data_IF_719784325231
#
_entry.id   IF_719784325231
#
_cell.length_a   1.000
_cell.length_b   1.000
_cell.length_c   1.000
_cell.angle_alpha   90.00
_cell.angle_beta   90.00
_cell.angle_gamma   90.00
#
_symmetry.space_group_name_H-M   'P 1'
#
loop_
_entity.id
_entity.type
_entity.pdbx_description
1 polymer ?
#
# COMPACT_ATOMS: atom_id res chain seq x y z
N UNK A 1 24.68 1.94 13.30
CA UNK A 1 24.54 2.51 12.01
C UNK A 1 23.75 3.77 13.19
N UNK A 2 24.03 5.06 12.89
CA UNK A 2 23.34 6.19 12.95
C UNK A 2 21.87 5.95 13.09
N UNK A 3 21.06 6.21 14.46
CA UNK A 3 19.58 5.82 14.69
C UNK A 3 19.06 7.22 13.49
N UNK A 4 19.00 6.83 11.93
CA UNK A 4 18.32 7.77 11.14
C UNK A 4 16.58 7.43 11.96
N UNK A 5 16.08 8.43 11.89
CA UNK A 5 14.54 7.84 12.48
C UNK A 5 13.98 7.57 11.06
N UNK A 6 13.96 6.29 11.11
CA UNK A 6 12.87 5.42 9.60
C UNK A 6 11.62 5.33 10.07
N UNK A 7 10.89 5.98 8.98
CA UNK A 7 9.28 5.73 9.41
C UNK A 7 9.33 4.58 8.00
N UNK A 8 8.06 3.60 8.51
CA UNK A 8 7.21 3.16 8.31
C UNK A 8 5.88 3.38 7.54
N UNK A 9 5.80 2.77 5.90
CA UNK A 9 4.65 3.50 5.82
C UNK A 9 4.20 2.07 5.35
N UNK A 10 3.28 1.80 5.07
CA UNK A 10 2.31 0.71 4.84
C UNK A 10 1.01 1.36 3.95
N UNK A 11 0.98 1.02 2.04
CA UNK A 11 -0.14 0.81 1.31
C UNK A 11 -0.60 -0.41 0.93
N UNK A 12 -1.74 -0.42 0.99
CA UNK A 12 -2.64 -1.78 0.95
C UNK A 12 -3.72 -1.41 0.25
N UNK A 13 -4.42 -2.29 -0.96
CA UNK A 13 -5.36 -2.50 -1.72
C UNK A 13 -6.95 -2.82 -0.37
N UNK A 14 -7.77 -2.00 -0.93
CA UNK A 14 -9.26 -3.06 -0.48
C UNK A 14 -10.04 -3.32 -1.63
N UNK A 15 -9.39 -3.53 -3.15
CA UNK A 15 -10.36 -4.18 -4.25
C UNK A 15 -11.18 -6.11 -4.45
N UNK A 16 -10.52 -6.44 -3.01
CA UNK A 16 -11.25 -7.75 -2.67
C UNK A 16 -11.48 -7.63 -1.27
N UNK A 17 -12.82 -8.25 -1.36
CA UNK A 17 -13.61 -8.69 0.06
C UNK A 17 -12.41 -9.87 0.82
N UNK A 18 -12.16 -10.60 0.21
CA UNK A 18 -10.87 -11.04 1.24
C UNK A 18 -9.67 -10.42 1.99
N UNK A 19 -9.35 -9.35 1.56
CA UNK A 19 -8.71 -8.31 1.97
C UNK A 19 -8.77 -8.27 3.69
N UNK A 20 -10.29 -7.66 3.75
CA UNK A 20 -11.37 -7.66 4.91
C UNK A 20 -11.60 -8.67 5.88
N UNK A 21 -10.82 -9.96 6.01
CA UNK A 21 -11.22 -11.43 6.44
C UNK A 21 -9.63 -10.75 7.63
N UNK A 22 -10.03 -10.26 8.65
CA UNK A 22 -8.28 -10.37 9.72
C UNK A 22 -7.56 -11.68 9.91
N UNK A 23 -8.07 -12.80 10.13
CA UNK A 23 -7.29 -14.06 10.46
C UNK A 23 -6.99 -14.20 8.76
N UNK A 24 -7.18 -14.45 7.98
CA UNK A 24 -6.39 -14.65 6.79
C UNK A 24 -5.30 -14.14 6.16
N UNK A 25 -4.58 -14.90 6.03
CA UNK A 25 -3.07 -14.52 5.61
C UNK A 25 -2.45 -14.10 4.09
N UNK A 26 -2.37 -12.70 4.22
CA UNK A 26 -2.64 -11.52 3.19
C UNK A 26 -3.59 -10.96 3.55
N UNK A 27 -4.52 -10.56 4.08
CA UNK A 27 -5.45 -9.84 4.60
C UNK A 27 -4.57 -8.35 5.11
N UNK A 28 -5.63 -7.40 4.97
CA UNK A 28 -4.72 -6.16 5.55
C UNK A 28 -4.53 -6.08 6.99
N UNK A 29 -5.12 -6.88 7.84
CA UNK A 29 -4.60 -6.90 8.83
C UNK A 29 -3.31 -7.76 9.28
N UNK A 30 -3.45 -8.55 8.25
CA UNK A 30 -2.18 -9.68 8.32
C UNK A 30 -0.92 -8.99 7.69
N UNK A 31 -0.79 -7.54 6.72
CA UNK A 31 0.04 -6.40 6.94
C UNK A 31 0.70 -6.11 8.13
N UNK A 32 -0.81 -5.32 8.28
CA UNK A 32 -0.47 -4.24 9.25
C UNK A 32 0.21 -4.48 10.81
N UNK A 33 0.18 -5.78 11.02
CA UNK A 33 0.54 -6.56 11.73
C UNK A 33 2.35 -6.62 11.54
N UNK A 34 2.27 -6.94 10.69
CA UNK A 34 4.00 -7.34 10.04
C UNK A 34 4.67 -6.31 9.58
N UNK A 35 4.15 -5.03 8.84
CA UNK A 35 4.26 -3.47 9.01
C UNK A 35 5.10 -3.26 10.27
N UNK A 36 4.10 -3.26 11.29
CA UNK A 36 4.27 -2.69 12.81
C UNK A 36 5.93 -3.72 13.29
N UNK A 37 6.22 -4.98 13.26
CA UNK A 37 7.35 -5.68 13.88
C UNK A 37 8.55 -5.33 12.94
N UNK A 38 8.15 -4.78 11.81
CA UNK A 38 8.97 -3.78 10.86
C UNK A 38 9.90 -2.90 11.52
N UNK A 39 9.16 -1.87 11.72
CA UNK A 39 8.81 -0.52 12.34
C UNK A 39 9.89 -1.00 14.03
N UNK A 40 9.12 -1.55 14.52
CA UNK A 40 9.63 -2.41 15.93
C UNK A 40 11.05 -2.50 14.97
N UNK A 41 11.52 -2.81 14.35
CA UNK A 41 12.70 -3.23 14.19
C UNK A 41 14.04 -2.05 13.82
N UNK A 42 13.27 -1.10 13.74
CA UNK A 42 13.62 0.26 13.53
C UNK A 42 13.95 0.96 15.16
N UNK A 43 12.82 1.09 15.58
CA UNK A 43 12.85 2.57 17.04
C UNK A 43 11.39 1.35 17.59
N UNK A 44 11.59 0.69 18.47
CA UNK A 44 10.43 0.24 19.23
C UNK A 44 9.19 1.06 19.60
N UNK A 45 8.18 0.76 18.94
CA UNK A 45 6.66 1.61 19.94
C UNK A 45 6.45 2.63 18.75
N UNK A 46 7.45 2.97 17.63
CA UNK A 46 6.98 3.88 16.38
C UNK A 46 5.67 2.79 15.70
N UNK A 47 4.34 3.73 15.40
CA UNK A 47 3.45 3.64 14.61
C UNK A 47 4.22 3.26 13.42
N UNK A 48 2.82 2.65 12.28
CA UNK A 48 2.85 3.15 10.82
C UNK A 48 1.91 3.70 10.12
N UNK A 49 2.25 4.79 9.42
CA UNK A 49 1.66 5.16 8.68
C UNK A 49 0.85 4.51 7.75
N UNK A 50 -0.65 4.11 7.55
CA UNK A 50 -1.17 3.33 6.38
C UNK A 50 -2.04 3.97 5.51
N UNK A 51 -1.82 3.18 4.16
CA UNK A 51 -2.21 4.14 3.22
C UNK A 51 -3.39 3.09 2.37
N UNK A 52 -4.55 3.00 2.79
CA UNK A 52 -5.68 2.44 1.97
C UNK A 52 -6.08 2.93 0.55
N UNK A 53 -6.19 2.11 -0.51
CA UNK A 53 -6.49 2.53 -1.69
C UNK A 53 -7.29 1.88 -2.40
N UNK A 54 -8.51 2.01 -3.02
CA UNK A 54 -9.67 1.41 -4.03
C UNK A 54 -10.75 2.31 -4.21
N UNK A 55 -11.17 1.86 -4.71
CA UNK A 55 -12.72 2.56 -4.86
C UNK A 55 -13.29 3.35 -4.23
N UNK A 56 -13.71 4.23 -4.61
CA UNK A 56 -14.48 5.87 -3.77
C UNK A 56 -16.02 5.34 -3.63
N UNK A 57 -16.60 5.28 -2.42
CA UNK A 57 -17.88 5.43 -2.87
C UNK A 57 -18.78 6.42 -2.80
N UNK A 58 -18.59 7.33 -3.43
CA UNK A 58 -19.18 8.62 -4.10
C UNK A 58 -18.01 9.14 -5.68
N UNK A 59 -18.05 8.18 -6.33
CA UNK A 59 -17.12 8.54 -7.52
C UNK A 59 -17.69 9.88 -8.59
N UNK A 60 -18.78 10.52 -7.98
CA UNK A 60 -19.17 11.83 -8.61
C UNK A 60 -18.42 12.84 -8.24
N UNK A 61 -17.93 12.53 -6.90
CA UNK A 61 -17.39 13.79 -6.16
C UNK A 61 -15.57 13.76 -5.92
N UNK A 62 -15.16 12.95 -6.77
CA UNK A 62 -13.66 12.53 -7.28
C UNK A 62 -13.50 14.03 -8.56
N UNK A 63 -13.35 14.85 -7.87
CA UNK A 63 -13.05 15.96 -9.13
C UNK A 63 -11.54 16.03 -9.91
N UNK A 64 -10.75 14.76 -9.92
CA UNK A 64 -9.74 14.73 -10.56
C UNK A 64 -9.89 14.34 -12.30
N UNK A 65 -10.14 15.19 -13.06
CA UNK A 65 -10.55 14.52 -14.30
C UNK A 65 -9.43 14.24 -15.46
N UNK A 66 -8.52 13.48 -14.53
CA UNK A 66 -7.04 12.95 -14.86
C UNK A 66 -8.19 11.22 -15.05
N UNK A 67 -8.41 11.17 -16.80
CA UNK A 67 -8.82 9.62 -16.60
C UNK A 67 -8.29 8.61 -15.93
N UNK A 68 -7.17 8.64 -15.74
CA UNK A 68 -6.26 7.49 -15.12
C UNK A 68 -6.90 7.33 -14.22
N UNK A 69 -7.37 8.39 -13.00
CA UNK A 69 -7.25 8.49 -11.68
C UNK A 69 -8.62 8.67 -10.96
N UNK A 70 -9.50 8.90 -11.82
CA UNK A 70 -11.36 8.96 -11.24
C UNK A 70 -11.63 7.81 -10.61
N UNK A 71 -12.07 8.12 -9.49
CA UNK A 71 -12.92 6.87 -9.16
C UNK A 71 -12.00 6.39 -7.64
N UNK A 72 -10.63 6.68 -7.94
CA UNK A 72 -9.74 6.09 -6.77
C UNK A 72 -9.92 6.91 -5.05
N UNK A 73 -10.05 6.36 -4.24
CA UNK A 73 -9.49 6.90 -3.04
C UNK A 73 -8.86 6.25 -2.08
N UNK A 74 -7.97 7.30 -1.66
CA UNK A 74 -6.85 7.00 -0.55
C UNK A 74 -7.18 7.63 0.75
N UNK A 75 -6.82 6.66 1.41
CA UNK A 75 -7.39 7.28 2.88
C UNK A 75 -5.81 6.84 4.18
N UNK A 76 -5.38 8.13 4.27
CA UNK A 76 -4.07 7.61 5.09
C UNK A 76 -5.03 7.52 6.82
N UNK A 77 -4.20 6.55 7.49
CA UNK A 77 -4.69 6.56 8.97
C UNK A 77 -2.96 6.13 9.84
N UNK A 78 -3.18 6.53 10.87
CA UNK A 78 -2.21 5.99 11.84
C UNK A 78 -2.65 4.58 12.39
N UNK A 79 -1.51 3.90 12.14
CA UNK A 79 -1.46 2.47 13.20
C UNK A 79 -0.76 2.39 14.15
N UNK A 80 -0.46 2.48 15.44
CA UNK A 80 0.11 2.78 16.79
C UNK A 80 -0.05 0.79 17.86
N UNK A 81 0.89 0.64 18.04
CA UNK A 81 0.91 -0.59 18.52
C UNK A 81 -0.13 -1.15 19.68
N UNK A 82 -0.51 -0.11 20.26
CA UNK A 82 -1.51 -0.33 21.35
C UNK A 82 -2.74 -0.13 20.78
N UNK A 83 -2.96 0.31 19.83
CA UNK A 83 -4.40 0.38 18.87
C UNK A 83 -4.55 -0.76 18.12
N UNK A 84 -3.46 -1.78 17.53
CA UNK A 84 -3.55 -2.67 16.58
C UNK A 84 -5.51 -3.41 16.73
N UNK A 85 -5.94 -3.68 18.01
CA UNK A 85 -7.01 -4.13 17.47
C UNK A 85 -8.45 -3.57 17.31
N UNK A 86 -7.83 -2.50 17.68
CA UNK A 86 -9.28 -1.16 17.77
C UNK A 86 -8.95 -0.99 15.86
N UNK A 87 -7.70 -0.48 15.36
CA UNK A 87 -7.30 -0.27 14.12
C UNK A 87 -7.58 -0.99 13.15
N UNK A 88 -8.22 -2.74 13.82
CA UNK A 88 -8.31 -4.01 12.46
C UNK A 88 -9.93 -3.42 12.31
N UNK A 89 -10.59 -3.48 13.85
CA UNK A 89 -12.31 -3.37 13.79
C UNK A 89 -12.69 -2.59 12.74
N UNK A 90 -11.78 -0.90 13.28
CA UNK A 90 -12.41 0.07 11.96
C UNK A 90 -11.85 0.02 10.49
N UNK A 91 -10.84 -0.85 10.38
CA UNK A 91 -10.21 -0.13 9.03
C UNK A 91 -10.08 -1.63 8.27
N UNK A 92 -9.82 -2.69 8.69
CA UNK A 92 -9.59 -4.22 8.24
C UNK A 92 -10.74 -5.13 8.29
N UNK A 93 -12.14 -4.81 8.66
CA UNK A 93 -12.90 -5.62 8.93
C UNK A 93 -14.21 -5.04 8.16
N UNK A 94 -14.63 -5.30 7.30
CA UNK A 94 -15.69 -5.22 6.52
C UNK A 94 -17.04 -6.07 6.67
N UNK A 95 -18.06 -6.02 8.21
CA UNK A 95 -18.95 -6.71 8.54
C UNK A 95 -20.11 -7.37 7.62
N UNK A 96 -20.56 -5.95 6.25
CA UNK A 96 -21.67 -6.22 5.76
C UNK A 96 -21.31 -6.56 4.65
N UNK A 97 -20.66 -7.79 3.86
CA UNK A 97 -20.42 -8.44 2.52
C UNK A 97 -21.35 -8.73 1.61
N UNK A 98 -22.28 -9.02 2.11
CA UNK A 98 -23.24 -9.36 1.86
C UNK A 98 -24.78 -8.66 1.90
N UNK A 99 -25.08 -7.74 2.19
CA UNK A 99 -26.20 -7.17 2.68
C UNK A 99 -27.29 -7.13 1.30
N UNK A 100 -28.37 -7.85 1.44
CA UNK A 100 -29.64 -7.61 0.57
C UNK A 100 -29.84 -6.25 0.24
N UNK A 101 -30.21 -6.00 -0.64
CA UNK A 101 -30.73 -4.87 -1.32
C UNK A 101 -32.06 -4.21 -0.29
N UNK A 102 -32.30 -4.87 0.80
CA UNK A 102 -33.16 -4.08 1.53
C UNK A 102 -33.13 -3.82 2.88
N UNK A 103 -32.10 -4.06 3.50
CA UNK A 103 -31.51 -3.40 4.93
C UNK A 103 -30.62 -1.92 4.52
N UNK A 104 -30.77 -1.22 4.82
CA UNK A 104 -31.18 0.14 4.72
C UNK A 104 -30.17 0.34 6.46
N UNK A 105 -29.16 0.11 6.22
CA UNK A 105 -28.22 0.28 7.48
C UNK A 105 -26.87 1.37 7.05
N UNK A 106 -26.70 1.92 8.17
CA UNK A 106 -25.27 2.85 7.88
C UNK A 106 -24.05 1.80 7.44
N UNK A 107 -23.17 2.61 7.34
CA UNK A 107 -21.81 1.99 7.48
C UNK A 107 -21.38 1.47 8.74
N UNK A 108 -21.07 0.29 9.09
CA UNK A 108 -20.64 -0.28 10.38
C UNK A 108 -19.11 -0.46 10.51
N UNK A 109 -18.32 0.43 9.66
CA UNK A 109 -16.75 0.59 9.95
C UNK A 109 -16.42 2.02 9.27
N UNK A 110 -15.14 2.65 9.60
CA UNK A 110 -14.86 3.76 9.14
C UNK A 110 -14.37 3.48 7.70
N UNK A 111 -14.16 2.23 7.14
CA UNK A 111 -14.14 1.63 5.78
C UNK A 111 -15.08 1.88 4.84
N UNK A 112 -16.11 1.66 5.45
CA UNK A 112 -17.53 1.33 5.02
C UNK A 112 -17.97 2.96 4.12
N UNK A 113 -17.68 4.09 5.74
CA UNK A 113 -18.10 5.44 5.31
C UNK A 113 -17.09 5.88 4.16
N UNK A 114 -15.90 5.31 3.65
CA UNK A 114 -15.11 6.54 2.37
C UNK A 114 -14.95 5.04 1.36
N UNK A 115 -15.05 3.64 1.30
CA UNK A 115 -15.02 3.13 0.12
C UNK A 115 -15.96 2.16 -0.27
N UNK A 116 -16.46 2.15 -1.41
CA UNK A 116 -17.04 1.56 -2.21
C UNK A 116 -17.17 -0.09 -1.86
N UNK A 117 -18.39 -0.36 -2.76
CA UNK A 117 -18.42 -2.20 -2.81
C UNK A 117 -18.43 -2.10 -4.50
N UNK A 118 -16.85 -2.09 -5.31
CA UNK A 118 -17.04 -2.43 -6.55
C UNK A 118 -18.13 -3.78 -6.53
N UNK A 119 -19.11 -3.54 -7.36
CA UNK A 119 -19.99 -4.73 -7.84
C UNK A 119 -19.11 -5.29 -9.38
N UNK A 120 -18.14 -5.34 -9.64
CA UNK A 120 -17.43 -5.51 -11.09
C UNK A 120 -15.70 -5.42 -10.59
N UNK A 121 -14.79 -6.24 -11.01
CA UNK A 121 -13.58 -5.82 -10.62
C UNK A 121 -12.57 -4.89 -10.89
N UNK A 122 -12.95 -3.80 -10.46
CA UNK A 122 -11.84 -2.06 -10.70
C UNK A 122 -11.16 -2.58 -9.91
N UNK A 123 -10.23 -3.06 -10.72
CA UNK A 123 -8.83 -3.14 -9.53
C UNK A 123 -8.36 -2.49 -9.16
N UNK A 124 -7.22 -2.38 -7.97
CA UNK A 124 -6.84 -1.36 -7.31
C UNK A 124 -5.69 -0.30 -8.46
N UNK A 125 -6.62 0.51 -8.20
CA UNK A 125 -5.29 1.71 -9.07
C UNK A 125 -4.34 2.15 -8.23
N UNK A 126 -3.14 1.91 -8.13
CA UNK A 126 -1.95 2.24 -6.98
C UNK A 126 -1.52 3.86 -7.64
N UNK A 127 -1.33 4.13 -8.76
CA UNK A 127 -0.82 5.53 -8.93
C UNK A 127 -1.53 6.29 -7.67
N UNK A 128 -2.77 6.98 -7.68
CA UNK A 128 -2.91 7.77 -6.63
C UNK A 128 -2.24 7.32 -5.49
N UNK A 129 -2.20 6.63 -5.05
CA UNK A 129 -1.74 5.93 -3.64
C UNK A 129 -0.44 6.27 -3.33
N UNK A 130 0.67 6.08 -4.54
CA UNK A 130 1.97 6.52 -4.48
C UNK A 130 2.08 8.08 -4.51
N UNK A 131 1.09 8.31 -5.24
CA UNK A 131 1.32 10.24 -5.06
C UNK A 131 0.88 10.66 -4.12
N UNK A 132 -0.36 9.88 -3.25
CA UNK A 132 -0.53 10.55 -1.79
C UNK A 132 0.40 10.25 -1.10
N UNK A 133 0.81 9.45 -0.73
CA UNK A 133 2.43 9.09 -0.20
C UNK A 133 3.79 9.71 -0.34
N UNK A 134 3.73 10.10 -1.63
CA UNK A 134 4.89 10.88 -1.83
C UNK A 134 4.51 12.67 -2.03
N UNK A 135 3.75 13.05 -1.87
CA UNK A 135 3.04 14.30 -1.38
C UNK A 135 2.93 14.35 0.17
N UNK A 136 2.75 13.49 0.94
CA UNK A 136 2.96 13.00 2.22
C UNK A 136 4.05 12.71 2.64
N UNK A 137 4.86 12.72 2.04
CA UNK A 137 6.35 12.37 2.51
C UNK A 137 7.60 14.06 2.04
N UNK A 138 6.69 14.30 1.16
CA UNK A 138 7.60 15.92 0.45
C UNK A 138 7.80 16.59 1.60
N UNK A 139 8.83 16.97 1.85
CA UNK A 139 9.83 17.43 3.16
C UNK A 139 9.85 16.85 4.07
N UNK A 140 9.62 15.75 4.39
CA UNK A 140 9.94 14.78 5.41
C UNK A 140 11.87 14.46 5.23
N UNK A 141 12.59 14.80 5.97
CA UNK A 141 14.05 15.45 6.13
C UNK A 141 14.64 13.60 6.37
N UNK A 142 13.89 12.73 7.21
CA UNK A 142 14.27 11.47 7.73
C UNK A 142 14.07 10.43 6.36
N UNK A 143 14.42 8.92 6.48
CA UNK A 143 14.70 8.57 5.66
C UNK A 143 13.08 7.44 6.09
N UNK A 144 12.33 7.18 4.75
CA UNK A 144 10.84 6.52 5.01
C UNK A 144 11.04 5.02 3.73
N UNK A 145 10.57 3.95 4.69
CA UNK A 145 10.51 3.06 4.11
C UNK A 145 8.91 2.46 3.61
N UNK A 146 8.84 2.25 2.55
CA UNK A 146 7.44 2.47 1.75
C UNK A 146 7.32 0.96 1.94
N UNK A 147 6.01 0.16 2.12
CA UNK A 147 5.77 -1.15 2.37
C UNK A 147 4.74 -0.93 1.13
N UNK A 148 4.99 -1.20 -0.07
CA UNK A 148 3.84 -1.20 -0.63
C UNK A 148 2.68 -2.66 -1.56
N UNK A 149 1.81 -2.89 -1.41
CA UNK A 149 1.31 -4.22 -1.50
C UNK A 149 0.33 -3.80 -2.95
N UNK A 150 0.82 -4.57 -4.07
CA UNK A 150 0.22 -4.24 -5.52
C UNK A 150 -0.37 -5.51 -5.19
N UNK A 151 -2.33 -5.34 -5.33
CA UNK A 151 -3.62 -6.77 -5.96
C UNK A 151 -3.34 -6.90 -7.21
N UNK A 152 -2.47 -5.70 -7.85
CA UNK A 152 -2.21 -6.07 -9.61
C UNK A 152 -1.13 -5.15 -10.17
N UNK A 153 -0.63 -5.50 -11.23
CA UNK A 153 0.12 -4.85 -11.77
C UNK A 153 0.16 -3.46 -12.34
N UNK A 154 -1.36 -3.36 -12.39
CA UNK A 154 -1.46 -2.14 -13.13
C UNK A 154 -0.85 -0.78 -12.98
N UNK A 155 -0.39 0.37 -14.24
CA UNK A 155 -0.01 1.14 -13.59
C UNK A 155 1.77 1.30 -13.26
N UNK A 156 2.52 0.32 -13.46
CA UNK A 156 3.39 -0.12 -12.82
C UNK A 156 4.46 0.40 -13.51
N UNK A 157 4.31 0.94 -14.51
CA UNK A 157 5.49 1.88 -15.28
C UNK A 157 5.03 3.07 -15.05
N UNK A 158 3.89 3.80 -15.18
CA UNK A 158 3.88 5.04 -14.35
C UNK A 158 3.85 5.24 -13.11
N UNK A 159 3.98 4.00 -12.15
CA UNK A 159 4.52 4.32 -10.31
C UNK A 159 5.88 4.39 -10.62
N UNK A 160 6.17 3.76 -11.46
CA UNK A 160 8.03 3.97 -11.43
C UNK A 160 8.64 5.45 -12.08
N UNK A 161 8.33 5.37 -13.30
CA UNK A 161 8.60 7.21 -13.67
C UNK A 161 7.99 7.99 -12.46
N UNK A 162 6.93 7.94 -11.67
CA UNK A 162 6.33 9.16 -11.33
C UNK A 162 7.82 9.00 -9.83
N UNK A 163 7.92 7.58 -9.19
CA UNK A 163 8.76 7.16 -7.86
C UNK A 163 10.02 8.10 -8.62
N UNK A 164 10.42 7.95 -9.92
CA UNK A 164 11.61 8.06 -10.02
C UNK A 164 11.71 9.93 -10.81
N UNK A 165 11.01 10.73 -10.66
CA UNK A 165 10.66 12.05 -11.08
C UNK A 165 10.81 12.48 -10.03
N UNK A 166 10.04 12.39 -9.04
CA UNK A 166 9.84 13.01 -7.80
C UNK A 166 9.82 12.55 -6.19
N UNK A 167 10.19 11.25 -6.19
CA UNK A 167 10.81 10.84 -4.97
C UNK A 167 12.10 11.31 -4.71
N UNK A 168 12.45 11.68 -3.21
CA UNK A 168 13.44 12.24 -2.79
C UNK A 168 14.60 10.64 -2.50
N UNK A 169 15.95 11.16 -2.31
CA UNK A 169 17.00 9.92 -2.44
C UNK A 169 17.02 9.24 -0.67
N UNK A 170 16.24 9.19 0.14
CA UNK A 170 15.37 9.24 1.28
C UNK A 170 14.62 8.42 1.44
N UNK A 171 13.65 8.03 0.56
CA UNK A 171 12.45 6.93 0.60
C UNK A 171 12.72 5.60 -0.58
N UNK A 172 12.68 5.17 0.31
CA UNK A 172 12.56 3.37 -0.06
C UNK A 172 11.36 2.50 -0.27
N UNK A 173 11.49 2.39 -1.68
CA UNK A 173 9.98 1.77 -2.01
C UNK A 173 10.20 0.01 -2.07
N UNK A 174 9.29 -0.84 -1.55
CA UNK A 174 9.49 -1.98 -1.94
C UNK A 174 7.84 -2.48 -1.99
N UNK A 175 7.83 -2.68 -3.46
CA UNK A 175 6.44 -3.10 -3.68
C UNK A 175 6.26 -4.48 -3.87
N UNK A 176 5.41 -5.01 -4.11
CA UNK A 176 4.97 -6.51 -3.90
C UNK A 176 3.83 -6.89 -4.53
N UNK A 177 3.64 -8.28 -4.81
CA UNK A 177 2.33 -8.92 -5.34
C UNK A 177 2.61 -10.40 -5.84
N UNK A 178 1.21 -10.67 -6.07
CA UNK A 178 1.32 -12.39 -6.77
C UNK A 178 1.69 -12.08 -8.04
N UNK A 179 2.26 -13.28 -8.65
CA UNK A 179 3.14 -13.63 -9.86
C UNK A 179 1.88 -13.87 -11.05
N UNK A 180 0.75 -14.73 -10.65
CA UNK A 180 -0.10 -14.82 -11.56
C UNK A 180 -0.88 -13.68 -12.42
N UNK A 181 -0.73 -12.65 -11.79
CA UNK A 181 -1.00 -10.96 -12.72
C UNK A 181 0.13 -9.93 -13.06
N UNK A 182 0.63 -10.93 -13.91
CA UNK A 182 1.87 -10.08 -14.97
C UNK A 182 1.44 -9.94 -16.02
N UNK A 183 0.92 -9.13 -16.79
CA UNK A 183 1.22 -9.03 -18.02
C UNK A 183 2.77 -8.58 -18.57
N UNK A 184 3.02 -9.05 -19.91
CA UNK A 184 4.61 -9.55 -20.15
C UNK A 184 4.87 -8.27 -20.43
N UNK A 185 4.50 -7.61 -20.73
CA UNK A 185 5.57 -6.55 -22.11
C UNK A 185 6.67 -6.03 -21.53
N UNK A 186 5.98 -5.28 -19.79
CA UNK A 186 7.09 -4.10 -19.64
C UNK A 186 8.71 -4.99 -19.34
N UNK A 187 7.90 -5.45 -18.36
CA UNK A 187 9.30 -6.41 -17.44
C UNK A 187 10.42 -7.20 -18.10
N UNK A 188 9.88 -7.53 -19.86
CA UNK A 188 10.11 -8.31 -20.93
C UNK A 188 11.18 -7.70 -21.56
N UNK A 189 10.67 -6.47 -22.07
CA UNK A 189 11.51 -6.27 -23.53
C UNK A 189 12.01 -4.97 -23.23
N UNK A 190 12.19 -4.36 -21.70
CA UNK A 190 13.34 -3.42 -21.48
C UNK A 190 13.68 -3.84 -20.78
N UNK A 191 14.70 -4.59 -20.12
CA UNK A 191 15.92 -4.67 -19.24
C UNK A 191 15.44 -4.64 -17.52
N UNK A 192 15.09 -4.86 -17.12
CA UNK A 192 14.66 -4.95 -16.19
C UNK A 192 14.58 -6.56 -15.54
N UNK A 193 15.18 -7.29 -15.76
CA UNK A 193 16.33 -8.70 -14.98
C UNK A 193 16.82 -8.00 -13.61
N UNK A 194 15.49 -8.99 -12.90
CA UNK A 194 16.52 -8.48 -11.52
C UNK A 194 15.02 -7.83 -10.56
N UNK A 195 14.11 -6.45 -10.96
CA UNK A 195 13.70 -6.52 -10.58
C UNK A 195 14.15 -5.01 -9.68
N UNK A 196 15.05 -4.57 -10.39
CA UNK A 196 16.00 -3.04 -9.60
C UNK A 196 15.29 -1.74 -11.23
N UNK A 197 14.16 -1.26 -11.12
CA UNK A 197 13.94 -0.12 -12.21
C UNK A 197 15.05 1.28 -11.73
N UNK A 198 14.84 1.22 -10.28
CA UNK A 198 15.54 2.61 -10.01
C UNK A 198 16.26 2.22 -8.32
N UNK A 199 17.35 3.00 -8.33
CA UNK A 199 18.19 2.77 -6.70
C UNK A 199 17.58 2.48 -5.76
N UNK A 200 16.35 3.21 -5.75
CA UNK A 200 15.41 3.39 -4.05
C UNK A 200 13.84 2.25 -4.22
N UNK A 201 13.77 1.71 -5.69
CA UNK A 201 12.86 0.77 -5.86
C UNK A 201 13.16 -0.80 -6.38
N UNK A 202 12.10 -1.33 -4.95
CA UNK A 202 12.15 -3.17 -5.64
C UNK A 202 11.25 -3.29 -5.52
N UNK A 203 11.03 -4.14 -6.13
CA UNK A 203 10.22 -4.87 -6.93
C UNK A 203 10.49 -6.70 -6.46
N UNK A 204 9.51 -7.17 -5.78
CA UNK A 204 9.08 -8.63 -4.96
C UNK A 204 7.55 -9.08 -5.82
N UNK A 205 8.13 -9.85 -6.88
CA UNK A 205 6.86 -10.76 -7.57
C UNK A 205 6.74 -11.89 -7.37
N UNK A 206 5.56 -12.74 -6.74
CA UNK A 206 5.62 -13.82 -6.48
C UNK A 206 6.76 -14.40 -5.53
N UNK A 207 6.92 -13.76 -4.39
CA UNK A 207 8.25 -13.75 -3.06
C UNK A 207 6.79 -13.62 -2.26
N UNK A 208 7.64 -14.47 -1.28
CA UNK A 208 6.48 -14.15 0.20
C UNK A 208 7.05 -13.02 0.76
N UNK A 209 6.35 -12.58 1.65
CA UNK A 209 6.32 -10.98 2.63
C UNK A 209 6.67 -11.82 3.94
N UNK A 210 8.37 -11.22 3.67
CA UNK A 210 9.57 -11.75 5.18
C UNK A 210 10.19 -10.44 5.94
N UNK A 211 9.93 -10.65 6.62
CA UNK A 211 10.47 -9.35 7.67
C UNK A 211 11.92 -9.31 7.62
N UNK A 212 12.43 -10.77 7.08
CA UNK A 212 14.11 -10.20 6.84
C UNK A 212 14.32 -10.38 5.45
N UNK A 213 13.42 -10.48 4.49
CA UNK A 213 14.01 -9.84 3.11
C UNK A 213 13.17 -8.30 3.29
N UNK A 214 12.69 -7.93 3.65
CA UNK A 214 12.52 -6.47 3.86
C UNK A 214 13.69 -5.89 4.30
N UNK A 215 13.86 -6.07 5.61
CA UNK A 215 15.02 -5.67 6.16
C UNK A 215 16.64 -5.36 5.48
N UNK A 216 16.69 -6.66 4.95
CA UNK A 216 17.74 -6.81 3.86
C UNK A 216 17.44 -6.14 2.87
N UNK A 217 16.81 -5.51 2.23
CA UNK A 217 16.55 -4.80 0.91
C UNK A 217 16.75 -3.61 1.62
N UNK A 218 15.97 -3.06 2.56
CA UNK A 218 16.51 -1.73 3.02
C UNK A 218 18.16 -1.36 3.64
N UNK A 219 18.41 -2.31 4.33
CA UNK A 219 19.91 -2.41 4.36
C UNK A 219 21.11 -2.60 3.68
N UNK A 220 20.78 -2.94 2.44
CA UNK A 220 21.54 -2.95 1.14
C UNK A 220 21.38 -1.58 0.74
N UNK A 221 20.19 -0.97 0.49
CA UNK A 221 20.42 0.24 -0.07
C UNK A 221 20.96 1.70 0.38
N UNK A 222 20.63 1.68 1.80
CA UNK A 222 21.39 2.47 2.40
C UNK A 222 22.59 1.99 2.71
N UNK A 223 23.25 1.27 2.45
CA UNK A 223 24.98 1.06 2.18
C UNK A 223 25.62 1.02 0.86
N UNK A 224 24.68 1.32 -0.11
CA UNK A 224 24.74 1.38 -1.15
C UNK A 224 24.54 3.07 -1.78
N UNK A 225 23.77 3.95 -1.59
CA UNK A 225 23.41 4.96 -1.83
C UNK A 225 24.56 6.25 -0.93
#
# INVERSE_FOLDING_TARGET
MPSDDVRVVLAVPTSWNWYFEPKRKGSIAWFAERALRIADGFHPGRGVDVFLYGESKDPEESTDSNYGDAGTEVIRTRLERGSLSEWIGDWAVRPNMDRGLFEDSGPASKVEERLGVGDAPWYGRPLPAVRAIGEWNAGHEGTTLVLFWLDRMTQAEEMAQFIGRYDDDATFWQLFGDADDIHYSFWTRQGMHQGKVLPQLNFHIGRRWSRRAILRGFSRWTKNG
#
